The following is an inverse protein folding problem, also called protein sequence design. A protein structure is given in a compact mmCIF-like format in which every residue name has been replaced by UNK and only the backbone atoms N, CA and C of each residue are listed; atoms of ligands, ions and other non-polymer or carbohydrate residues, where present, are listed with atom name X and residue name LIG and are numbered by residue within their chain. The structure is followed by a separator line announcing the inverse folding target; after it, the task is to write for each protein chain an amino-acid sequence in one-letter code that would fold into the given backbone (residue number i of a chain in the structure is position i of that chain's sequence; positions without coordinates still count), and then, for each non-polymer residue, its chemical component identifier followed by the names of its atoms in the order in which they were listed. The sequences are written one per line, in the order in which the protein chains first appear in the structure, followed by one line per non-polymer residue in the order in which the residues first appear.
data_IF_550279562929
#
_entry.id   IF_550279562929
#
_cell.length_a   1.000
_cell.length_b   1.000
_cell.length_c   1.000
_cell.angle_alpha   90.00
_cell.angle_beta   90.00
_cell.angle_gamma   90.00
#
_symmetry.space_group_name_H-M   'P 1'
#
loop_
_entity.id
_entity.type
_entity.pdbx_description
1 polymer ?
#
# COMPACT_ATOMS: atom_id res chain seq x y z
N UNK A 1 -23.77 4.71 21.66
CA UNK A 1 -22.90 3.97 20.37
C UNK A 1 -23.44 4.88 19.06
N UNK A 2 -22.63 5.06 18.46
CA UNK A 2 -22.98 5.97 17.05
C UNK A 2 -23.20 5.03 15.50
N UNK A 3 -24.40 4.96 15.17
CA UNK A 3 -24.46 4.08 14.21
C UNK A 3 -23.91 4.36 12.53
N UNK A 4 -23.64 5.77 12.92
CA UNK A 4 -23.12 6.30 11.76
C UNK A 4 -21.60 6.35 11.51
N UNK A 5 -21.24 6.50 12.47
CA UNK A 5 -19.85 6.30 13.04
C UNK A 5 -18.90 5.14 12.42
N UNK A 6 -20.02 4.08 13.01
CA UNK A 6 -20.00 2.55 12.75
C UNK A 6 -19.91 1.94 11.25
N UNK A 7 -21.08 2.84 10.69
CA UNK A 7 -21.02 2.67 9.17
C UNK A 7 -19.82 3.01 8.18
N UNK A 8 -19.41 4.56 8.67
CA UNK A 8 -17.71 4.83 8.22
C UNK A 8 -17.06 3.94 8.36
N UNK A 9 -16.43 3.24 9.49
CA UNK A 9 -15.29 2.29 9.88
C UNK A 9 -16.09 1.03 9.02
N UNK A 10 -17.02 0.47 9.45
CA UNK A 10 -16.95 -0.82 8.33
C UNK A 10 -16.93 -0.39 6.84
N UNK A 11 -17.07 0.60 6.34
CA UNK A 11 -16.70 0.98 4.92
C UNK A 11 -15.49 1.17 4.57
N UNK A 12 -14.55 2.16 4.73
CA UNK A 12 -13.28 2.08 5.30
C UNK A 12 -12.86 0.82 5.98
N UNK A 13 -12.66 -0.28 6.06
CA UNK A 13 -12.02 -1.10 6.66
C UNK A 13 -12.63 -2.12 5.03
N UNK A 14 -13.71 -2.16 4.79
CA UNK A 14 -14.35 -3.04 3.56
C UNK A 14 -13.22 -2.52 2.24
N UNK A 15 -13.14 -0.87 2.26
CA UNK A 15 -12.13 -1.14 1.25
C UNK A 15 -10.33 -1.15 1.36
N UNK A 16 -10.08 -1.45 2.39
CA UNK A 16 -8.61 -1.99 2.54
C UNK A 16 -8.40 -3.67 2.23
N UNK A 17 -9.79 -4.38 3.26
CA UNK A 17 -9.63 -6.00 3.32
C UNK A 17 -10.39 -6.29 1.36
N UNK A 18 -11.15 -4.99 0.42
CA UNK A 18 -11.45 -5.44 -0.69
C UNK A 18 -10.08 -5.06 -1.66
N UNK A 19 -8.89 -4.60 -1.35
CA UNK A 19 -8.17 -4.49 -2.12
C UNK A 19 -6.66 -4.69 -1.58
N UNK A 20 -6.85 -6.19 -0.73
CA UNK A 20 -5.92 -7.11 -0.21
C UNK A 20 -5.83 -8.70 -0.06
N UNK A 21 -5.11 -9.36 -0.50
CA UNK A 21 -5.57 -10.98 -0.60
C UNK A 21 -4.31 -11.65 0.18
N UNK A 22 -4.52 -12.26 0.84
CA UNK A 22 -3.64 -13.56 1.32
C UNK A 22 -2.66 -13.75 -0.21
N UNK A 23 -1.42 -14.39 -0.06
CA UNK A 23 -0.35 -14.51 -1.49
C UNK A 23 -0.52 -13.27 -2.41
N UNK A 24 -1.34 -12.19 -2.34
CA UNK A 24 -0.90 -11.43 -3.12
C UNK A 24 0.44 -10.58 -2.77
N UNK A 25 1.22 -10.68 -4.04
CA UNK A 25 2.99 -9.78 -3.80
C UNK A 25 2.81 -8.76 -3.59
N UNK A 26 1.48 -7.67 -4.49
CA UNK A 26 1.24 -6.50 -4.41
C UNK A 26 0.85 -5.59 -3.22
N UNK A 27 0.94 -4.87 -3.68
CA UNK A 27 0.53 -3.12 -2.41
C UNK A 27 -0.51 -2.91 -2.63
N UNK A 28 -1.23 -1.55 -2.31
CA UNK A 28 -1.91 -1.02 -2.16
C UNK A 28 -1.87 0.63 -2.96
N UNK A 29 -3.00 0.53 -4.11
CA UNK A 29 -3.28 2.16 -4.83
C UNK A 29 -4.12 2.60 -3.96
N UNK A 30 -4.01 3.95 -4.51
CA UNK A 30 -4.78 4.61 -3.72
C UNK A 30 -6.38 4.55 -3.86
N UNK A 31 -6.78 4.22 -5.05
CA UNK A 31 -8.31 3.32 -5.32
C UNK A 31 -8.67 2.53 -5.85
N UNK A 32 -7.46 1.36 -4.92
CA UNK A 32 -7.55 -0.18 -5.37
C UNK A 32 -7.65 -0.26 -6.63
N UNK A 33 -8.96 -1.26 -6.91
CA UNK A 33 -9.31 -1.41 -8.32
C UNK A 33 -10.39 -0.81 -8.72
N UNK A 34 -11.25 0.59 -7.96
CA UNK A 34 -12.40 0.78 -8.15
C UNK A 34 -12.66 2.02 -8.77
N UNK A 35 -11.12 2.54 -9.84
CA UNK A 35 -11.20 3.24 -10.69
C UNK A 35 -9.69 3.16 -11.14
N UNK A 36 -9.62 4.03 -12.47
CA UNK A 36 -8.45 4.42 -13.26
C UNK A 36 -7.83 5.30 -12.41
N UNK A 37 -8.23 6.18 -11.85
CA UNK A 37 -7.42 6.90 -11.17
C UNK A 37 -5.75 6.82 -10.28
N UNK A 38 -5.09 7.45 -11.09
CA UNK A 38 -3.57 6.94 -10.05
C UNK A 38 -3.34 6.28 -10.77
N UNK A 39 -3.85 5.57 -12.41
CA UNK A 39 -3.64 4.24 -12.97
C UNK A 39 -2.85 3.02 -12.04
N UNK A 40 -3.74 2.55 -10.87
CA UNK A 40 -3.47 1.53 -10.39
C UNK A 40 -1.94 1.58 -9.91
N UNK A 41 -1.34 2.38 -9.01
CA UNK A 41 0.26 2.82 -9.01
C UNK A 41 0.25 2.73 -7.54
N UNK A 42 1.14 2.04 -6.62
CA UNK A 42 1.55 2.01 -5.81
C UNK A 42 2.00 4.22 -5.10
N UNK A 43 1.07 4.38 -4.09
CA UNK A 43 2.08 5.74 -3.73
C UNK A 43 3.03 5.37 -2.19
N UNK A 44 3.20 6.54 -1.81
CA UNK A 44 3.40 6.43 -0.18
C UNK A 44 2.68 6.61 0.85
N UNK A 45 1.34 6.15 -0.18
CA UNK A 45 -0.48 6.27 0.65
C UNK A 45 -0.52 4.75 1.73
N UNK A 46 -0.03 3.80 0.09
CA UNK A 46 0.06 2.27 1.14
C UNK A 46 0.40 2.27 2.56
N UNK A 47 1.90 2.69 2.43
CA UNK A 47 2.56 2.32 3.82
C UNK A 47 2.26 3.69 4.84
N UNK A 48 1.70 4.53 4.91
CA UNK A 48 1.54 5.77 5.64
C UNK A 48 0.07 5.76 6.20
N UNK A 49 -0.53 5.43 5.26
CA UNK A 49 -2.12 5.73 5.47
C UNK A 49 -3.10 4.00 5.62
N UNK A 50 -2.75 3.39 4.89
CA UNK A 50 -3.52 2.28 4.87
C UNK A 50 -2.97 1.16 5.68
N UNK A 51 -1.72 1.09 5.80
CA UNK A 51 -0.31 0.00 6.45
C UNK A 51 -0.88 -0.19 8.00
N UNK A 52 -1.02 1.09 8.92
CA UNK A 52 -1.21 1.03 10.35
C UNK A 52 -2.63 0.31 10.56
N UNK A 53 -3.67 0.48 9.91
CA UNK A 53 -4.72 -0.20 10.23
C UNK A 53 -4.72 -1.32 9.64
N UNK A 54 -4.48 -1.84 8.72
CA UNK A 54 -4.48 -3.12 8.23
C UNK A 54 -3.36 -4.23 9.00
N UNK A 55 -2.21 -3.42 9.77
CA UNK A 55 -1.50 -4.02 10.57
C UNK A 55 -2.06 -3.93 12.03
N UNK A 56 -3.12 -3.41 12.56
CA UNK A 56 -3.29 -3.58 13.75
C UNK A 56 -4.69 -4.40 13.80
N UNK A 57 -4.82 -4.99 12.69
CA UNK A 57 -6.63 -5.64 12.16
C UNK A 57 -6.11 -7.39 11.82
N UNK A 58 -5.08 -7.15 10.63
CA UNK A 58 -4.75 -7.96 9.92
C UNK A 58 -3.80 -7.88 9.78
N UNK A 59 -2.41 -8.53 10.04
CA UNK A 59 -0.94 -8.44 10.42
C UNK A 59 -0.56 -9.23 8.94
N UNK A 60 -1.34 -10.56 9.18
CA UNK A 60 -0.87 -11.17 7.33
C UNK A 60 -1.60 -10.74 6.49
N UNK A 61 -1.85 -9.86 6.15
CA UNK A 61 -2.28 -9.36 4.94
C UNK A 61 -1.55 -7.96 4.70
N UNK A 62 -1.24 -7.21 5.38
CA UNK A 62 -0.21 -6.08 5.71
C UNK A 62 1.06 -6.43 5.32
N UNK A 63 1.47 -7.62 5.50
CA UNK A 63 2.57 -8.15 5.47
C UNK A 63 2.78 -7.90 3.88
N UNK A 64 1.87 -8.08 3.12
CA UNK A 64 2.26 -7.58 1.51
C UNK A 64 2.45 -6.33 1.03
N UNK A 65 2.47 -5.42 2.15
CA UNK A 65 2.86 -3.41 1.75
C UNK A 65 4.50 -3.82 1.94
N UNK A 66 5.13 -4.10 3.20
CA UNK A 66 6.14 -4.40 3.26
C UNK A 66 6.97 -5.31 2.24
N UNK A 67 6.62 -6.33 2.02
CA UNK A 67 6.82 -7.42 0.87
C UNK A 67 7.66 -6.89 -0.27
N UNK A 68 6.16 -5.81 -0.98
CA UNK A 68 6.29 -5.58 -1.70
C UNK A 68 7.44 -4.44 -2.10
N UNK A 69 7.80 -3.42 -1.20
CA UNK A 69 8.88 -2.94 -1.19
C UNK A 69 9.91 -3.62 -0.62
N UNK A 70 9.94 -4.45 -0.23
CA UNK A 70 11.56 -5.59 -0.18
C UNK A 70 11.81 -5.82 -1.47
N UNK A 71 10.80 -6.23 -2.25
CA UNK A 71 11.25 -6.95 -3.51
C UNK A 71 11.40 -5.98 -4.39
N UNK A 72 10.45 -4.87 -4.61
CA UNK A 72 11.35 -3.83 -5.94
C UNK A 72 12.61 -2.96 -5.42
N UNK A 73 13.08 -3.13 -4.20
CA UNK A 73 14.51 -2.90 -3.60
C UNK A 73 15.23 -1.79 -4.81
N UNK A 74 15.95 -3.74 -5.40
CA UNK A 74 16.84 -3.18 -6.18
C UNK A 74 16.31 -2.32 -7.74
N UNK A 75 15.28 -2.07 -7.72
CA UNK A 75 15.00 -1.08 -8.58
C UNK A 75 15.09 0.52 -7.90
N UNK A 76 14.62 0.21 -6.63
CA UNK A 76 15.51 1.61 -5.64
C UNK A 76 16.61 1.83 -5.61
N UNK A 77 17.37 1.24 -6.05
CA UNK A 77 18.23 0.94 -5.36
C UNK A 77 19.29 1.43 -6.72
N UNK A 78 18.66 0.99 -8.50
CA UNK A 78 19.32 1.52 -9.11
C UNK A 78 18.75 2.70 -9.61
N UNK A 79 17.59 3.55 -9.32
CA UNK A 79 16.98 4.83 -8.94
C UNK A 79 18.10 5.39 -8.45
N UNK A 80 18.41 5.33 -7.35
CA UNK A 80 19.43 5.87 -6.07
C UNK A 80 20.70 6.03 -7.38
N UNK A 81 21.39 5.30 -7.90
CA UNK A 81 22.60 4.93 -8.89
C UNK A 81 22.01 6.00 -9.66
N UNK A 82 21.29 6.08 -10.38
CA UNK A 82 20.71 6.93 -11.76
C UNK A 82 21.36 8.53 -11.26
N UNK A 83 20.83 8.65 -10.09
CA UNK A 83 21.22 9.96 -9.55
C UNK A 83 22.19 10.68 -8.77
N UNK A 84 23.02 9.46 -8.80
CA UNK A 84 24.69 9.59 -8.34
C UNK A 84 24.34 9.51 -6.57
N UNK A 85 23.15 8.71 -6.07
CA UNK A 85 23.18 8.91 -4.69
C UNK A 85 23.17 7.13 -4.17
N UNK A 86 23.49 6.75 -3.07
CA UNK A 86 23.81 5.95 -2.63
C UNK A 86 22.91 5.23 -1.82
N UNK A 87 22.24 4.54 -1.42
CA UNK A 87 20.47 3.76 -1.26
C UNK A 87 19.54 3.12 -1.58
N UNK A 88 18.51 3.44 -1.05
CA UNK A 88 17.38 2.93 -1.64
C UNK A 88 16.45 4.52 -2.77
N UNK A 89 16.19 4.71 -3.47
CA UNK A 89 15.08 5.82 -3.73
C UNK A 89 14.07 5.13 -4.60
N UNK A 90 13.05 4.55 -3.52
CA UNK A 90 11.52 4.56 -3.91
C UNK A 90 11.03 5.71 -4.84
N UNK A 91 10.49 4.90 -6.14
CA UNK A 91 9.99 6.48 -7.34
C UNK A 91 8.63 6.75 -5.97
N UNK A 92 8.50 8.06 -6.82
CA UNK A 92 6.95 9.09 -5.84
C UNK A 92 5.75 7.58 -6.63
N UNK A 93 5.74 7.03 -7.72
CA UNK A 93 4.90 5.65 -7.96
C UNK A 93 5.71 4.43 -8.26
N UNK A 94 4.80 3.00 -7.82
CA UNK A 94 5.48 1.91 -8.60
C UNK A 94 4.20 1.22 -8.65
#
# INVERSE_FOLDING_TARGET
GDPELQGWLRSAQYGLLASTRRGSSDSIAPAGLTSDNYAGMVFWDAETWMFPGLLATRPELARSVVEYRYRTRDAARANAEKYGHRGLFYPWTS
#
